data_IF_078611121280
#
_entry.id   IF_078611121280
#
_cell.length_a   1.000
_cell.length_b   1.000
_cell.length_c   1.000
_cell.angle_alpha   90.00
_cell.angle_beta   90.00
_cell.angle_gamma   90.00
#
_symmetry.space_group_name_H-M   'P 1'
#
loop_
_entity.id
_entity.type
_entity.pdbx_description
1 polymer ?
#
# COMPACT_ATOMS: atom_id res chain seq x y z
N UNK A 1 -6.74 24.72 34.02
CA UNK A 1 -6.79 23.26 33.29
C UNK A 1 -6.91 23.63 31.76
N UNK A 2 -5.53 22.59 30.99
CA UNK A 2 -5.58 22.85 30.17
C UNK A 2 -6.26 21.83 28.76
N UNK A 3 -7.19 22.40 28.37
CA UNK A 3 -8.55 21.55 27.48
C UNK A 3 -7.26 20.76 26.61
N UNK A 4 -7.32 19.13 26.54
CA UNK A 4 -7.61 18.74 25.83
C UNK A 4 -7.81 18.63 24.44
N UNK A 5 -7.13 19.64 23.54
CA UNK A 5 -7.48 19.44 22.04
C UNK A 5 -7.54 18.22 21.63
N UNK A 6 -8.60 17.65 21.61
CA UNK A 6 -8.66 16.42 20.44
C UNK A 6 -9.39 16.30 19.32
N UNK A 7 -7.70 16.04 18.28
CA UNK A 7 -8.33 16.67 16.98
C UNK A 7 -8.82 16.06 16.69
N UNK A 8 -10.34 15.91 16.13
CA UNK A 8 -11.40 15.25 15.68
C UNK A 8 -10.98 15.02 14.10
N UNK A 9 -10.48 13.73 13.74
CA UNK A 9 -10.26 12.82 12.61
C UNK A 9 -11.15 12.31 12.21
N UNK A 10 -12.02 12.63 10.66
CA UNK A 10 -12.69 11.77 10.54
C UNK A 10 -13.77 10.62 10.78
N UNK A 11 -14.85 10.79 11.34
CA UNK A 11 -15.77 10.33 12.16
C UNK A 11 -16.64 9.66 10.48
N UNK A 12 -16.71 8.68 10.76
CA UNK A 12 -17.58 7.80 9.79
C UNK A 12 -16.96 7.01 8.43
N UNK A 13 -15.70 6.87 8.05
CA UNK A 13 -14.84 6.54 7.14
C UNK A 13 -14.70 5.16 7.74
N UNK A 14 -13.98 4.83 8.68
CA UNK A 14 -13.76 3.21 8.62
C UNK A 14 -14.49 1.62 8.31
N UNK A 15 -15.71 1.40 8.95
CA UNK A 15 -16.73 0.75 8.50
C UNK A 15 -16.24 0.71 6.94
N UNK A 16 -16.67 1.90 5.89
CA UNK A 16 -16.91 1.84 4.32
C UNK A 16 -16.02 1.55 4.27
N UNK A 17 -14.87 1.65 4.68
CA UNK A 17 -13.46 1.47 3.79
C UNK A 17 -12.67 0.34 4.02
N UNK A 18 -12.89 -0.25 5.51
CA UNK A 18 -12.61 -1.70 5.85
C UNK A 18 -13.68 -2.95 4.92
N UNK A 19 -15.15 -2.26 4.53
CA UNK A 19 -15.92 -3.09 3.90
C UNK A 19 -15.41 -3.23 2.36
N UNK A 20 -15.07 -1.83 1.77
CA UNK A 20 -14.58 -1.86 0.56
C UNK A 20 -13.09 -2.57 0.57
N UNK A 21 -12.08 -2.37 1.35
CA UNK A 21 -10.65 -3.50 1.12
C UNK A 21 -11.17 -4.66 1.36
N UNK A 22 -12.31 -5.16 2.75
CA UNK A 22 -12.08 -6.56 2.19
C UNK A 22 -13.44 -7.16 1.15
N UNK A 23 -13.72 -6.28 0.55
CA UNK A 23 -14.74 -6.51 -0.81
C UNK A 23 -13.92 -6.57 -2.25
N UNK A 24 -12.81 -6.30 -1.84
CA UNK A 24 -11.59 -5.78 -3.08
C UNK A 24 -10.43 -7.53 -2.80
N UNK A 25 -10.41 -7.46 -1.55
CA UNK A 25 -9.44 -9.23 -1.39
C UNK A 25 -9.99 -10.16 -1.71
N UNK A 26 -11.04 -10.17 -2.17
CA UNK A 26 -12.01 -11.17 -3.00
C UNK A 26 -11.30 -11.25 -4.53
N UNK A 27 -11.12 -10.26 -4.72
CA UNK A 27 -10.61 -10.33 -6.50
C UNK A 27 -9.10 -10.04 -6.29
N UNK A 28 -8.21 -10.33 -5.97
CA UNK A 28 -6.81 -10.06 -6.04
C UNK A 28 -6.13 -11.66 -5.26
N UNK A 29 -5.06 -11.69 -5.81
CA UNK A 29 -3.77 -12.95 -4.96
C UNK A 29 -3.30 -12.20 -4.06
N UNK A 30 -2.99 -10.95 -4.02
CA UNK A 30 -1.85 -10.71 -3.01
C UNK A 30 -2.19 -9.01 -2.97
N UNK A 31 -1.76 -8.43 -2.14
CA UNK A 31 -1.87 -7.36 -1.16
C UNK A 31 -0.22 -6.75 -1.22
N UNK A 32 -0.38 -5.25 -1.31
CA UNK A 32 1.29 -5.01 -1.63
C UNK A 32 0.92 -3.44 -0.99
N UNK A 33 1.11 -3.65 0.36
CA UNK A 33 1.33 -2.04 1.49
C UNK A 33 2.22 -1.43 1.44
N UNK A 34 2.24 0.05 0.75
CA UNK A 34 3.55 1.18 0.89
C UNK A 34 3.21 1.57 2.41
N UNK A 35 4.31 1.45 2.36
CA UNK A 35 4.56 2.52 3.94
C UNK A 35 5.68 3.79 3.14
N UNK A 36 5.77 5.18 4.35
CA UNK A 36 6.78 5.63 4.35
C UNK A 36 8.06 4.96 5.00
N UNK A 37 9.32 4.57 4.27
CA UNK A 37 10.37 4.66 5.01
C UNK A 37 11.12 5.61 5.74
N UNK A 38 10.45 6.85 6.20
CA UNK A 38 10.80 7.68 7.01
C UNK A 38 9.94 6.93 8.41
N UNK A 39 8.90 6.70 8.44
CA UNK A 39 8.33 6.09 9.37
C UNK A 39 7.90 4.70 9.39
N UNK A 40 8.42 3.70 9.48
CA UNK A 40 7.40 2.83 8.59
C UNK A 40 6.14 1.72 9.10
N UNK A 41 6.58 1.96 10.38
CA UNK A 41 5.39 1.74 11.29
C UNK A 41 4.03 2.66 11.92
N UNK A 42 4.71 3.61 11.78
CA UNK A 42 3.53 5.64 11.80
C UNK A 42 2.91 5.20 10.88
N UNK A 43 3.46 5.03 9.75
CA UNK A 43 2.73 4.96 8.26
C UNK A 43 2.38 4.12 7.90
N UNK A 44 1.71 2.91 8.40
CA UNK A 44 0.97 1.55 8.53
C UNK A 44 -0.51 2.14 9.27
N UNK A 45 -1.90 1.32 8.58
CA UNK A 45 -2.70 1.46 9.12
C UNK A 45 -2.96 0.12 10.02
N UNK A 46 -2.91 0.70 11.25
CA UNK A 46 -3.25 -0.17 12.45
C UNK A 46 -4.39 -1.50 12.04
N UNK A 47 -5.30 -1.41 11.86
CA UNK A 47 -6.02 -3.08 11.65
C UNK A 47 -5.31 -3.21 9.81
N UNK A 48 -4.45 -2.90 9.24
CA UNK A 48 -4.32 -3.85 7.87
C UNK A 48 -4.00 -5.49 8.30
N UNK A 49 -3.73 -5.59 9.63
CA UNK A 49 -3.08 -7.54 9.88
C UNK A 49 -4.84 -7.80 9.94
N UNK A 50 -5.23 -7.35 10.33
CA UNK A 50 -6.98 -7.96 10.94
C UNK A 50 -7.77 -8.07 9.47
N UNK A 51 -7.33 -6.73 8.63
CA UNK A 51 -8.06 -6.09 7.43
C UNK A 51 -7.82 -7.65 6.31
N UNK A 52 -6.62 -7.98 5.89
CA UNK A 52 -5.72 -8.54 4.87
C UNK A 52 -6.47 -9.74 5.75
N UNK A 53 -5.44 -10.56 6.41
CA UNK A 53 -5.94 -11.75 7.34
C UNK A 53 -4.90 -12.69 6.69
N UNK A 54 -5.32 -13.85 6.20
CA UNK A 54 -4.24 -14.48 5.48
C UNK A 54 -3.94 -14.62 3.86
N UNK A 55 -4.38 -12.98 3.49
CA UNK A 55 -3.97 -12.96 1.75
C UNK A 55 -2.41 -13.16 1.80
N UNK A 56 -1.55 -13.66 0.94
CA UNK A 56 -0.35 -12.98 0.88
C UNK A 56 0.08 -11.37 0.35
N UNK A 57 1.31 -11.08 1.36
CA UNK A 57 1.43 -9.89 1.35
C UNK A 57 3.01 -9.14 1.04
N UNK A 58 3.13 -8.39 0.43
CA UNK A 58 4.52 -7.77 0.79
C UNK A 58 4.18 -6.09 0.73
N UNK A 59 5.53 -5.59 1.69
CA UNK A 59 5.50 -4.04 1.85
C UNK A 59 6.71 -3.49 1.08
N UNK A 60 6.58 -2.55 0.77
CA UNK A 60 7.18 -1.49 0.03
C UNK A 60 7.50 -0.32 0.84
N UNK A 61 8.90 -0.13 1.87
CA UNK A 61 8.91 0.93 1.99
C UNK A 61 9.54 1.86 1.00
N UNK A 62 8.43 2.77 0.83
CA UNK A 62 8.93 4.03 -0.29
C UNK A 62 9.54 5.37 0.50
N UNK A 63 9.76 5.72 -0.42
CA UNK A 63 10.68 7.26 -0.09
C UNK A 63 11.90 6.89 0.39
N UNK A 64 12.26 6.07 0.08
CA UNK A 64 14.03 5.47 0.97
C UNK A 64 14.84 6.25 0.43
N UNK A 65 14.73 7.03 -0.76
CA UNK A 65 15.84 8.31 -0.52
C UNK A 65 15.67 8.96 0.86
N UNK A 66 14.67 9.83 1.11
CA UNK A 66 14.46 10.48 1.97
C UNK A 66 14.99 9.86 3.60
N UNK A 67 15.25 8.34 3.42
CA UNK A 67 15.56 8.02 4.92
C UNK A 67 17.14 7.20 5.11
N UNK A 68 17.16 6.97 6.21
CA UNK A 68 18.59 6.40 6.50
C UNK A 68 19.03 4.69 6.25
N UNK A 69 19.47 4.88 5.38
CA UNK A 69 20.40 3.03 4.54
C UNK A 69 19.73 2.14 5.67
N UNK A 70 20.97 2.41 6.59
CA UNK A 70 20.59 1.18 7.88
C UNK A 70 19.54 1.58 8.92
N UNK A 71 18.65 1.99 8.98
CA UNK A 71 17.97 1.98 9.41
C UNK A 71 16.55 1.40 8.63
N UNK A 72 16.31 1.78 7.53
CA UNK A 72 15.37 1.14 6.69
C UNK A 72 15.89 -0.74 6.11
N UNK A 73 17.09 -0.83 6.67
CA UNK A 73 17.03 -2.31 6.65
C UNK A 73 16.93 -3.16 7.66
N UNK A 74 16.84 -2.47 8.97
CA UNK A 74 16.47 -2.59 10.24
C UNK A 74 14.85 -2.69 9.90
N UNK A 75 14.65 -2.73 9.27
CA UNK A 75 12.62 -2.48 9.49
C UNK A 75 12.33 -3.65 8.24
N UNK A 76 13.06 -3.59 7.79
CA UNK A 76 12.78 -4.61 6.16
C UNK A 76 13.32 -5.79 7.12
N UNK A 77 14.25 -5.85 7.81
CA UNK A 77 14.74 -7.77 8.74
C UNK A 77 13.48 -7.75 9.91
N UNK A 78 12.95 -6.46 10.24
CA UNK A 78 11.68 -6.72 11.47
C UNK A 78 10.37 -7.42 10.02
N UNK A 79 10.45 -6.60 9.09
CA UNK A 79 9.16 -6.97 8.63
C UNK A 79 9.22 -8.57 8.05
N UNK A 80 10.98 -9.36 7.71
CA UNK A 80 11.26 -10.84 7.27
C UNK A 80 10.71 -11.42 8.89
N UNK A 81 11.06 -10.97 9.98
CA UNK A 81 10.62 -11.74 10.86
C UNK A 81 9.16 -12.11 11.34
N UNK A 82 8.74 -11.02 11.14
CA UNK A 82 6.64 -11.44 10.96
C UNK A 82 6.50 -12.00 9.87
N UNK A 83 7.31 -12.81 8.87
CA UNK A 83 7.18 -13.44 7.73
C UNK A 83 6.50 -12.58 6.16
N UNK A 84 6.72 -11.42 6.42
CA UNK A 84 6.19 -10.72 5.63
C UNK A 84 7.23 -10.07 4.91
N UNK A 85 7.39 -10.25 3.12
CA UNK A 85 8.52 -9.90 2.23
C UNK A 85 8.34 -8.54 2.25
N UNK A 86 9.76 -7.55 2.66
CA UNK A 86 9.76 -6.24 2.20
C UNK A 86 11.17 -5.60 1.58
N UNK A 87 10.72 -5.08 0.84
CA UNK A 87 11.91 -4.19 0.74
C UNK A 87 11.83 -2.35 0.16
N UNK A 88 12.76 -1.77 -0.02
CA UNK A 88 12.98 -0.38 -0.25
C UNK A 88 12.63 -0.08 -1.40
N UNK A 89 12.30 1.31 -2.09
CA UNK A 89 11.75 1.81 -2.98
C UNK A 89 11.77 3.03 -2.69
N UNK A 90 12.26 3.65 -4.20
CA UNK A 90 11.66 5.29 -4.27
C UNK A 90 11.08 5.29 -5.89
N UNK A 91 9.62 5.34 -5.56
CA UNK A 91 8.86 5.08 -6.80
C UNK A 91 8.97 6.29 -7.41
N UNK A 92 9.33 7.30 -7.60
CA UNK A 92 9.86 8.82 -8.15
C UNK A 92 10.84 8.45 -9.29
N UNK A 93 12.32 8.17 -8.80
CA UNK A 93 13.24 7.83 -9.98
C UNK A 93 13.10 6.43 -10.25
N UNK A 94 12.43 5.37 -9.38
CA UNK A 94 12.52 4.07 -9.72
C UNK A 94 13.22 3.11 -9.26
N UNK A 95 14.10 3.44 -8.54
CA UNK A 95 15.05 2.96 -7.10
C UNK A 95 14.49 1.73 -6.61
N UNK A 96 15.14 0.67 -6.40
CA UNK A 96 14.33 -0.80 -6.09
C UNK A 96 13.31 -1.54 -6.71
N UNK A 97 12.38 -0.79 -7.67
CA UNK A 97 11.25 -1.58 -7.93
C UNK A 97 11.89 -2.50 -8.76
N UNK A 98 12.89 -2.81 -10.04
CA UNK A 98 13.80 -3.72 -10.70
C UNK A 98 13.03 -5.00 -9.26
N UNK A 99 13.02 -5.05 -8.49
CA UNK A 99 13.30 -6.03 -7.40
C UNK A 99 11.55 -6.65 -6.83
N UNK A 100 10.43 -5.68 -7.25
CA UNK A 100 9.43 -5.40 -7.18
C UNK A 100 8.57 -6.73 -7.53
N UNK A 101 8.23 -7.01 -8.97
CA UNK A 101 7.84 -8.08 -9.57
C UNK A 101 8.65 -9.39 -9.23
N UNK A 102 9.58 -9.74 -9.22
CA UNK A 102 10.16 -11.04 -8.89
C UNK A 102 9.99 -11.07 -6.97
N UNK A 103 9.77 -9.95 -6.26
CA UNK A 103 9.59 -10.36 -4.72
C UNK A 103 7.76 -11.07 -4.85
N UNK A 104 7.17 -10.79 -5.82
CA UNK A 104 5.52 -10.56 -5.57
C UNK A 104 5.66 -11.72 -6.02
N UNK A 105 6.16 -12.55 -7.07
CA UNK A 105 6.11 -14.11 -7.71
C UNK A 105 6.76 -14.97 -6.73
N UNK A 106 7.72 -14.42 -5.78
CA UNK A 106 8.24 -15.40 -4.75
C UNK A 106 7.14 -15.80 -3.76
N UNK A 107 6.88 -14.47 -3.31
CA UNK A 107 5.80 -14.80 -2.17
C UNK A 107 4.60 -15.28 -2.55
N UNK A 108 4.14 -15.10 -4.11
CA UNK A 108 3.22 -16.42 -4.54
C UNK A 108 3.29 -17.70 -4.93
N UNK A 109 4.67 -18.10 -5.08
CA UNK A 109 5.59 -19.10 -5.95
C UNK A 109 4.87 -20.73 -5.22
N UNK A 110 3.78 -20.94 -4.21
CA UNK A 110 3.29 -21.85 -4.37
C UNK A 110 1.98 -21.71 -5.05
N UNK A 111 0.96 -21.02 -5.18
CA UNK A 111 -0.01 -20.58 -5.75
C UNK A 111 0.23 -20.47 -7.19
N UNK A 112 1.29 -19.99 -7.57
CA UNK A 112 1.60 -20.17 -9.09
C UNK A 112 1.76 -21.21 -9.60
N UNK A 113 2.23 -22.20 -8.76
CA UNK A 113 2.61 -23.64 -9.08
C UNK A 113 1.56 -24.02 -9.28
N UNK A 114 0.29 -24.16 -8.09
CA UNK A 114 -0.66 -24.67 -8.40
C UNK A 114 -1.82 -24.71 -9.57
N UNK A 115 -2.00 -23.02 -9.65
CA UNK A 115 -2.53 -22.62 -10.93
C UNK A 115 -1.82 -23.21 -12.43
N UNK A 116 -0.51 -23.34 -12.60
CA UNK A 116 0.19 -23.91 -13.57
C UNK A 116 -0.48 -25.54 -13.76
N UNK A 117 -0.36 -26.21 -12.53
CA UNK A 117 -0.85 -27.92 -12.43
C UNK A 117 -2.21 -27.98 -12.85
N UNK A 118 -3.18 -26.82 -12.72
CA UNK A 118 -4.36 -26.90 -13.16
C UNK A 118 -4.64 -26.26 -14.51
N UNK A 119 -3.31 -25.89 -15.61
CA UNK A 119 -3.49 -26.00 -17.04
C UNK A 119 -3.63 -23.93 -17.10
N UNK A 120 -3.50 -23.23 -16.17
CA UNK A 120 -3.59 -22.16 -16.12
C UNK A 120 -2.51 -21.41 -16.47
N UNK A 121 -1.72 -21.99 -16.91
CA UNK A 121 -0.25 -21.38 -17.50
C UNK A 121 -0.60 -19.77 -17.70
N UNK A 122 0.19 -18.76 -17.18
CA UNK A 122 0.10 -17.59 -18.05
C UNK A 122 -0.95 -16.94 -17.57
N UNK A 123 -2.04 -16.89 -16.24
CA UNK A 123 -2.52 -15.89 -15.42
C UNK A 123 -2.31 -14.52 -14.90
N UNK A 124 -3.00 -13.69 -15.37
CA UNK A 124 -2.39 -12.22 -14.44
C UNK A 124 -2.21 -12.44 -13.22
N UNK A 125 -1.49 -11.88 -11.90
CA UNK A 125 -1.51 -12.15 -11.09
C UNK A 125 -2.19 -10.18 -10.65
N UNK A 126 -2.84 -10.41 -9.74
CA UNK A 126 -3.96 -9.33 -9.46
C UNK A 126 -3.25 -9.14 -7.90
N UNK A 127 -3.26 -7.67 -8.04
CA UNK A 127 -2.32 -7.18 -6.85
C UNK A 127 -3.43 -6.08 -6.23
N UNK A 128 -3.58 -5.83 -5.26
CA UNK A 128 -4.11 -4.41 -4.53
C UNK A 128 -3.17 -3.68 -4.25
N UNK A 129 -2.94 -2.68 -4.21
CA UNK A 129 -2.20 -1.02 -3.05
C UNK A 129 -2.66 -1.19 -2.52
N UNK A 130 -2.10 -0.76 -1.20
CA UNK A 130 -2.65 -0.26 -0.25
C UNK A 130 -1.48 0.62 0.62
N UNK A 131 -2.47 1.64 1.40
CA UNK A 131 -1.34 2.37 1.61
C UNK A 131 -2.23 4.05 2.21
N UNK A 132 -1.54 4.66 2.83
CA UNK A 132 -1.95 6.00 3.23
C UNK A 132 -1.83 7.15 2.39
N UNK A 133 -3.20 8.04 2.02
CA UNK A 133 -2.36 9.13 1.43
C UNK A 133 -0.97 9.69 1.30
N UNK A 134 -0.68 10.01 0.07
CA UNK A 134 0.86 10.47 -0.09
C UNK A 134 1.91 9.27 -0.18
N UNK A 135 1.75 8.58 0.25
CA UNK A 135 2.88 7.43 0.11
C UNK A 135 3.78 6.67 -0.98
N UNK A 136 2.65 7.62 -1.77
CA UNK A 136 3.33 6.93 -3.56
C UNK A 136 2.65 6.33 -4.35
N UNK A 137 1.67 6.00 -4.03
CA UNK A 137 0.33 4.42 -4.52
C UNK A 137 0.63 5.06 -6.43
N UNK A 138 -0.04 6.45 -6.36
CA UNK A 138 0.09 6.40 -7.66
C UNK A 138 1.21 6.92 -8.31
N UNK A 139 2.47 7.15 -8.00
CA UNK A 139 3.78 6.98 -8.44
C UNK A 139 3.67 5.42 -8.69
N UNK A 140 3.68 4.75 -7.93
CA UNK A 140 4.16 3.23 -8.16
C UNK A 140 3.66 2.76 -9.65
N UNK A 141 2.35 3.10 -9.24
CA UNK A 141 1.09 2.89 -10.36
C UNK A 141 1.79 2.98 -11.86
N UNK A 142 1.67 4.43 -11.99
CA UNK A 142 2.50 5.18 -13.19
C UNK A 142 3.80 4.54 -13.82
N UNK A 143 4.87 4.78 -12.72
CA UNK A 143 6.27 3.85 -12.66
C UNK A 143 6.07 2.49 -13.72
N UNK A 144 4.99 1.47 -12.93
CA UNK A 144 5.03 0.02 -13.18
C UNK A 144 4.54 0.14 -14.62
N UNK A 145 3.10 0.92 -14.97
CA UNK A 145 2.71 1.55 -16.25
C UNK A 145 3.67 1.85 -17.56
N UNK A 146 4.46 2.37 -16.94
CA UNK A 146 5.92 2.50 -17.38
C UNK A 146 6.31 3.19 -18.91
N UNK A 147 5.46 3.23 -19.79
CA UNK A 147 5.85 3.58 -21.13
C UNK A 147 4.64 3.11 -22.32
N UNK A 148 3.56 2.88 -22.02
CA UNK A 148 1.67 3.51 -22.65
C UNK A 148 0.85 3.24 -21.55
N UNK A 149 0.22 4.16 -21.89
CA UNK A 149 -1.03 4.14 -20.88
C UNK A 149 -1.47 3.57 -20.36
N UNK A 150 -1.93 3.47 -19.24
CA UNK A 150 -2.56 2.67 -18.46
C UNK A 150 -3.87 2.39 -19.02
N UNK A 151 -4.13 0.98 -20.20
CA UNK A 151 -5.62 0.95 -20.36
C UNK A 151 -6.19 0.80 -19.26
N UNK A 152 -7.00 1.63 -19.21
CA UNK A 152 -8.12 1.62 -18.08
C UNK A 152 -9.34 1.18 -18.71
N UNK A 153 -9.13 -0.36 -18.42
CA UNK A 153 -10.42 -0.84 -19.24
C UNK A 153 -12.30 -0.82 -18.20
N UNK A 154 -12.28 -0.04 -18.96
CA UNK A 154 -13.99 0.60 -18.09
C UNK A 154 -14.62 -0.91 -19.11
N UNK A 155 -15.20 -1.56 -18.10
CA UNK A 155 -15.99 -2.65 -18.43
C UNK A 155 -17.35 -2.25 -18.26
N UNK A 156 -17.99 -1.69 -19.99
CA UNK A 156 -19.33 -1.39 -19.71
C UNK A 156 -20.49 -2.17 -18.59
N UNK A 157 -21.01 -1.35 -18.01
CA UNK A 157 -22.55 -2.06 -17.50
C UNK A 157 -22.09 -2.01 -16.24
N UNK A 158 -21.27 -1.88 -15.41
CA UNK A 158 -21.04 -1.67 -13.65
C UNK A 158 -20.74 -0.61 -12.85
N UNK A 159 -21.60 0.03 -12.56
CA UNK A 159 -21.51 1.41 -11.70
C UNK A 159 -19.89 1.97 -11.42
N UNK A 160 -20.05 2.34 -12.26
CA UNK A 160 -18.23 3.76 -12.32
C UNK A 160 -17.00 2.71 -11.36
N UNK A 161 -16.98 1.44 -12.14
CA UNK A 161 -16.36 0.36 -11.73
C UNK A 161 -14.95 0.46 -11.30
N UNK A 162 -14.58 -0.09 -9.90
CA UNK A 162 -13.55 -0.59 -9.78
C UNK A 162 -12.11 -0.40 -10.73
N UNK A 163 -11.09 0.53 -10.58
CA UNK A 163 -10.56 0.34 -11.33
C UNK A 163 -9.26 -0.22 -12.25
N UNK A 164 -8.95 -1.53 -12.67
CA UNK A 164 -7.73 -2.29 -13.02
C UNK A 164 -6.88 -1.63 -13.98
N UNK A 165 -5.71 -1.65 -13.54
CA UNK A 165 -4.50 -1.35 -14.66
C UNK A 165 -3.71 -2.71 -14.55
N UNK A 166 -4.18 -2.71 -15.76
CA UNK A 166 -3.31 -4.33 -16.93
C UNK A 166 -1.80 -3.38 -16.91
N UNK A 167 -0.92 -4.36 -16.30
CA UNK A 167 0.51 -4.11 -16.83
C UNK A 167 1.06 -5.04 -17.21
N UNK A 168 1.79 -4.99 -18.60
CA UNK A 168 2.95 -5.93 -18.83
C UNK A 168 3.57 -6.72 -18.13
N UNK A 169 3.75 -8.04 -18.39
CA UNK A 169 4.53 -8.79 -17.67
C UNK A 169 3.12 -9.88 -16.87
N UNK A 170 1.79 -9.85 -17.23
CA UNK A 170 1.03 -10.46 -16.56
C UNK A 170 0.75 -10.47 -15.16
N UNK A 171 0.16 -9.12 -14.47
CA UNK A 171 0.06 -8.58 -13.46
C UNK A 171 -1.17 -7.45 -14.23
N UNK A 172 -2.24 -7.70 -13.37
CA UNK A 172 -3.23 -6.72 -12.82
C UNK A 172 -3.43 -5.53 -11.60
N UNK A 173 -3.11 -4.38 -11.64
CA UNK A 173 -3.30 -3.86 -10.53
C UNK A 173 -4.92 -2.72 -9.97
N UNK A 174 -5.23 -3.46 -8.85
CA UNK A 174 -6.24 -2.67 -8.48
C UNK A 174 -6.33 -1.66 -7.70
N UNK A 175 -6.55 -0.39 -8.67
CA UNK A 175 -6.46 0.60 -7.74
C UNK A 175 -7.40 0.88 -6.59
N UNK A 176 -6.49 1.82 -5.61
CA UNK A 176 -7.58 2.03 -4.27
C UNK A 176 -6.83 3.13 -4.48
N UNK A 177 -8.24 4.03 -3.43
CA UNK A 177 -8.02 5.64 -3.11
C UNK A 177 -6.76 5.32 -1.61
N UNK A 178 -6.41 6.44 -1.72
CA UNK A 178 -5.38 6.21 -0.19
C UNK A 178 -6.35 6.11 1.10
N UNK A 179 -6.19 5.38 2.41
CA UNK A 179 -7.01 5.36 3.18
C UNK A 179 -6.18 5.47 4.48
N UNK A 180 -6.70 6.53 5.09
CA UNK A 180 -6.22 7.21 6.56
C UNK A 180 -7.27 6.29 7.70
N UNK A 181 -6.53 5.89 8.69
CA UNK A 181 -7.39 5.40 10.06
C UNK A 181 -7.89 6.90 10.54
N UNK A 182 -8.66 6.90 11.55
CA UNK A 182 -9.31 7.95 11.77
C UNK A 182 -9.28 8.55 13.56
N UNK A 183 -8.38 7.57 13.76
CA UNK A 183 -8.49 7.93 14.92
C UNK A 183 -6.31 7.50 15.54
N UNK A 184 -5.45 8.28 15.73
CA UNK A 184 -4.44 7.92 16.08
C UNK A 184 -4.66 8.46 17.99
N UNK A 185 -4.21 7.13 18.33
CA UNK A 185 -4.13 7.17 20.03
C UNK A 185 -3.20 7.75 20.27
N UNK A 186 -2.11 7.71 19.40
CA UNK A 186 -0.85 8.43 19.89
C UNK A 186 -0.35 9.59 19.15
N UNK A 187 -0.13 10.37 20.08
CA UNK A 187 0.22 11.94 19.50
C UNK A 187 1.54 11.70 18.58
N UNK A 188 2.41 11.03 18.86
CA UNK A 188 3.37 11.02 18.09
C UNK A 188 3.41 10.46 16.68
N UNK A 189 2.24 9.50 16.89
CA UNK A 189 1.97 8.91 15.43
C UNK A 189 1.31 10.32 14.27
N UNK A 190 0.72 11.23 15.10
CA UNK A 190 0.17 12.35 14.59
C UNK A 190 1.19 13.04 13.81
N UNK A 191 2.07 13.89 14.50
CA UNK A 191 3.14 14.22 14.12
C UNK A 191 3.90 13.74 13.32
N UNK A 192 4.52 12.68 13.57
CA UNK A 192 5.31 11.90 12.33
C UNK A 192 4.60 11.78 10.73
N UNK A 193 3.27 11.39 10.78
CA UNK A 193 2.66 11.29 9.93
C UNK A 193 2.53 12.88 9.19
N UNK A 194 2.13 14.41 10.10
CA UNK A 194 2.96 15.58 9.99
C UNK A 194 3.51 15.87 8.62
N UNK A 195 4.72 15.37 9.50
CA UNK A 195 5.91 16.19 9.61
C UNK A 195 6.58 15.42 7.78
N UNK A 196 5.91 14.18 7.47
CA UNK A 196 5.82 13.49 6.63
C UNK A 196 5.15 13.95 5.34
N UNK A 197 4.18 14.86 5.68
CA UNK A 197 3.02 15.27 4.66
C UNK A 197 2.07 14.32 3.98
N UNK A 198 1.81 13.05 5.09
CA UNK A 198 0.92 12.25 4.86
C UNK A 198 -0.59 12.54 5.32
N UNK A 199 -0.57 13.93 6.13
CA UNK A 199 -1.65 14.12 6.00
C UNK A 199 -1.59 15.86 5.97
N UNK A 200 -2.35 16.29 5.77
CA UNK A 200 -2.62 17.95 5.06
C UNK A 200 -2.33 19.03 6.19
N UNK A 201 -1.48 19.90 6.14
CA UNK A 201 -0.87 21.09 6.63
C UNK A 201 -2.24 21.89 7.44
N UNK A 202 -3.06 21.98 7.03
CA UNK A 202 -4.41 22.60 7.10
C UNK A 202 -5.12 22.09 8.06
N UNK A 203 -4.80 21.04 8.72
CA UNK A 203 -5.01 20.30 10.31
C UNK A 203 -4.39 19.95 11.41
N UNK A 204 -2.88 20.70 11.11
CA UNK A 204 -2.41 21.13 12.52
C UNK A 204 -1.99 22.38 12.65
N UNK A 205 -2.47 22.34 13.81
CA UNK A 205 -2.40 23.77 14.56
C UNK A 205 -0.51 24.15 14.54
N UNK A 206 -0.46 25.09 13.54
CA UNK A 206 1.16 25.58 13.41
C UNK A 206 0.46 26.36 14.14
N UNK A 207 0.98 26.97 15.07
CA UNK A 207 1.06 27.63 15.78
C UNK A 207 1.73 27.99 17.02
N UNK A 208 2.65 28.48 16.66
CA UNK A 208 4.33 29.00 17.51
C UNK A 208 3.88 30.29 17.53
#
# INVERSE_FOLDING_TARGET
MTEEISVQWFPGHMAKTRRMMQSNLKLVDIVVELTDARIPQSSRNPEIDRIVGQKPRVVLLNKCDAAGDAVTKRWIAWYAQQGIPAIATDCRSGKGLNAFLPLVREALKEQIARWEKKGMKGRPIRMMIVGIPNVGKSSLINRLAGSRRAKVEDRPGVTRGKQWVTLDKGVELLDMPGVLWPKFEDKTVGERLAFTGAVKDDIMDVEL
#
